data_IF_434043574052
#
_entry.id   IF_434043574052
#
_cell.length_a   1.000
_cell.length_b   1.000
_cell.length_c   1.000
_cell.angle_alpha   90.00
_cell.angle_beta   90.00
_cell.angle_gamma   90.00
#
_symmetry.space_group_name_H-M   'P 1'
#
loop_
_entity.id
_entity.type
_entity.pdbx_description
1 polymer ?
#
# COMPACT_ATOMS: atom_id res chain seq x y z
N UNK A 1 -12.18 -9.13 16.85
CA UNK A 1 -11.51 -9.31 15.65
C UNK A 1 -12.29 -8.73 14.43
N UNK A 2 -12.12 -7.41 14.14
CA UNK A 2 -12.92 -6.70 13.36
C UNK A 2 -12.29 -7.45 11.68
N UNK A 3 -13.74 -8.09 11.19
CA UNK A 3 -13.21 -8.55 10.11
C UNK A 3 -12.83 -8.06 8.68
N UNK A 4 -11.59 -7.99 8.39
CA UNK A 4 -11.12 -7.12 6.88
C UNK A 4 -12.36 -6.04 6.19
N UNK A 5 -12.48 -5.29 6.81
CA UNK A 5 -13.51 -4.55 5.81
C UNK A 5 -13.11 -4.40 3.87
N UNK A 6 -13.86 -5.38 3.08
CA UNK A 6 -13.34 -5.61 1.71
C UNK A 6 -13.06 -4.32 1.20
N UNK A 7 -11.76 -4.33 0.23
CA UNK A 7 -11.18 -3.02 -0.51
C UNK A 7 -12.49 -2.09 -1.82
N UNK A 8 -12.93 -3.47 -1.90
CA UNK A 8 -14.54 -3.11 -2.83
C UNK A 8 -15.17 -2.53 -2.05
N UNK A 9 -15.53 -2.61 -0.93
CA UNK A 9 -16.58 -1.12 -0.32
C UNK A 9 -16.14 0.02 -0.67
N UNK A 10 -14.94 0.35 -0.42
CA UNK A 10 -14.24 1.62 -0.90
C UNK A 10 -15.13 2.25 -2.06
N UNK A 11 -15.48 1.69 -3.00
CA UNK A 11 -15.72 1.42 -4.23
C UNK A 11 -16.97 1.59 -4.18
N UNK A 12 -17.73 1.78 -3.44
CA UNK A 12 -19.42 1.60 -2.90
C UNK A 12 -19.72 0.03 -3.53
N UNK A 13 -18.94 -1.11 -4.05
CA UNK A 13 -19.05 -2.41 -4.53
C UNK A 13 -19.50 -3.34 -3.12
N UNK A 14 -20.73 -4.08 -3.02
CA UNK A 14 -21.62 -5.00 -2.61
C UNK A 14 -20.55 -6.34 -2.90
N UNK A 15 -19.59 -6.83 -1.39
CA UNK A 15 -19.11 -7.80 -2.03
C UNK A 15 -20.06 -8.74 -2.39
N UNK A 16 -20.88 -8.93 -1.17
CA UNK A 16 -21.84 -9.92 -1.25
C UNK A 16 -22.68 -10.18 -2.59
N UNK A 17 -22.56 -9.44 -3.59
CA UNK A 17 -23.36 -9.48 -4.51
C UNK A 17 -22.44 -10.48 -5.83
N UNK A 18 -21.33 -11.32 -5.26
CA UNK A 18 -20.02 -11.89 -5.90
C UNK A 18 -20.08 -13.39 -5.16
N UNK A 19 -19.77 -14.45 -6.39
CA UNK A 19 -19.21 -15.61 -5.55
C UNK A 19 -17.98 -15.76 -5.15
N UNK A 20 -17.24 -16.44 -3.93
CA UNK A 20 -16.01 -16.43 -3.40
C UNK A 20 -15.05 -16.15 -4.54
N UNK A 21 -14.40 -16.98 -5.24
CA UNK A 21 -14.21 -16.86 -6.15
C UNK A 21 -14.21 -15.82 -7.05
N UNK A 22 -14.63 -14.70 -7.10
CA UNK A 22 -15.19 -13.54 -7.96
C UNK A 22 -14.46 -12.73 -6.86
N UNK A 23 -14.85 -12.62 -5.63
CA UNK A 23 -14.30 -11.66 -4.43
C UNK A 23 -13.22 -11.62 -4.26
N UNK A 24 -12.29 -12.77 -4.37
CA UNK A 24 -11.11 -12.66 -4.45
C UNK A 24 -10.29 -12.30 -5.41
N UNK A 25 -11.09 -12.30 -6.61
CA UNK A 25 -9.76 -11.84 -8.05
C UNK A 25 -10.50 -10.39 -7.79
N UNK A 26 -11.31 -9.25 -7.35
CA UNK A 26 -12.12 -8.03 -7.20
C UNK A 26 -11.10 -7.46 -5.93
N UNK A 27 -10.92 -8.13 -5.04
CA UNK A 27 -9.90 -8.25 -3.95
C UNK A 27 -8.55 -7.50 -4.40
N UNK A 28 -8.19 -8.58 -4.96
CA UNK A 28 -6.43 -8.70 -5.80
C UNK A 28 -6.71 -7.60 -6.74
N UNK A 29 -7.61 -7.21 -7.52
CA UNK A 29 -7.68 -6.06 -8.04
C UNK A 29 -7.47 -5.15 -7.83
N UNK A 30 -8.33 -4.78 -6.62
CA UNK A 30 -8.03 -3.48 -5.73
C UNK A 30 -6.92 -3.28 -5.07
N UNK A 31 -6.44 -4.07 -4.82
CA UNK A 31 -4.81 -4.22 -3.88
C UNK A 31 -3.90 -3.83 -5.00
N UNK A 32 -4.03 -4.58 -6.30
CA UNK A 32 -2.90 -3.83 -7.32
C UNK A 32 -3.27 -2.03 -7.91
N UNK A 33 -4.20 -1.63 -7.22
CA UNK A 33 -4.80 -0.22 -7.94
C UNK A 33 -4.07 0.72 -6.82
N UNK A 34 -4.64 -0.19 -6.07
CA UNK A 34 -4.11 0.83 -4.60
C UNK A 34 -2.37 0.89 -4.94
N UNK A 35 -2.07 -0.12 -4.62
CA UNK A 35 -0.61 -0.41 -4.63
C UNK A 35 0.11 0.49 -5.24
N UNK A 36 -0.44 0.47 -6.75
CA UNK A 36 0.31 1.67 -8.25
C UNK A 36 0.25 2.77 -7.50
N UNK A 37 -1.20 3.14 -7.18
CA UNK A 37 -1.14 4.33 -6.56
C UNK A 37 -0.40 4.99 -5.76
N UNK A 38 -0.27 4.37 -4.03
CA UNK A 38 0.91 4.95 -3.32
C UNK A 38 2.15 4.81 -3.99
N UNK A 39 2.65 3.43 -5.39
CA UNK A 39 3.96 3.89 -5.63
C UNK A 39 4.06 5.13 -6.32
N UNK A 40 3.15 5.37 -7.53
CA UNK A 40 3.07 7.01 -8.24
C UNK A 40 3.35 7.80 -6.79
N UNK A 41 2.69 8.36 -5.80
CA UNK A 41 2.42 9.32 -4.73
C UNK A 41 3.93 9.28 -4.05
N UNK A 42 5.05 7.79 -3.87
CA UNK A 42 6.43 7.73 -3.82
C UNK A 42 6.67 8.31 -4.54
N UNK A 43 7.08 8.41 -6.05
CA UNK A 43 7.50 8.16 -7.26
C UNK A 43 7.43 10.01 -6.87
N UNK A 44 6.28 10.80 -6.73
CA UNK A 44 6.33 11.97 -6.73
C UNK A 44 6.73 12.18 -5.75
N UNK A 45 7.14 12.19 -4.14
CA UNK A 45 7.76 12.70 -2.89
C UNK A 45 9.01 12.02 -3.78
N UNK A 46 10.04 11.16 -4.44
CA UNK A 46 11.27 11.05 -4.69
C UNK A 46 11.33 11.74 -6.09
N UNK A 47 10.57 12.35 -6.26
CA UNK A 47 11.43 13.03 -7.86
C UNK A 47 12.19 13.61 -7.82
N UNK A 48 13.12 14.72 -6.71
CA UNK A 48 14.12 15.26 -6.64
C UNK A 48 15.31 14.40 -6.40
N UNK A 49 14.92 13.32 -5.46
CA UNK A 49 16.07 12.09 -5.23
C UNK A 49 16.53 11.43 -6.82
N UNK A 50 15.67 10.80 -7.43
CA UNK A 50 15.79 10.54 -8.63
C UNK A 50 15.98 11.23 -9.52
N UNK A 51 15.92 12.49 -9.64
CA UNK A 51 16.53 13.67 -11.02
C UNK A 51 18.10 13.87 -10.56
N UNK A 52 18.45 13.92 -9.18
CA UNK A 52 20.06 13.88 -8.67
C UNK A 52 20.87 13.06 -9.22
N UNK A 53 20.17 11.80 -8.83
CA UNK A 53 20.71 10.79 -9.17
C UNK A 53 20.78 9.91 -10.73
N UNK A 54 20.40 11.13 -11.73
CA UNK A 54 19.86 11.10 -12.72
C UNK A 54 19.21 9.50 -13.20
N UNK A 55 18.69 9.19 -12.62
CA UNK A 55 17.61 7.55 -12.78
C UNK A 55 17.08 7.34 -14.44
N UNK A 56 17.13 6.76 -14.57
CA UNK A 56 15.77 6.17 -15.36
C UNK A 56 14.75 5.51 -14.88
N UNK A 57 13.42 5.67 -15.15
CA UNK A 57 12.87 5.16 -15.35
C UNK A 57 12.57 3.61 -14.46
N UNK A 58 13.03 2.95 -15.31
CA UNK A 58 13.70 1.76 -14.87
C UNK A 58 14.46 1.59 -13.94
N UNK A 59 15.55 2.49 -13.48
CA UNK A 59 15.81 2.08 -11.92
C UNK A 59 14.86 2.54 -10.83
N UNK A 60 14.30 3.78 -11.21
CA UNK A 60 13.13 4.44 -10.67
C UNK A 60 12.36 3.13 -9.98
N UNK A 61 11.67 2.63 -11.21
CA UNK A 61 10.64 1.62 -10.56
C UNK A 61 11.54 0.42 -9.94
N UNK A 62 12.51 -0.16 -10.44
CA UNK A 62 13.51 -0.97 -9.61
C UNK A 62 13.47 -0.33 -7.81
N UNK A 63 14.03 0.86 -7.51
CA UNK A 63 13.86 1.72 -6.52
C UNK A 63 12.72 1.83 -6.23
N UNK A 64 11.38 1.57 -6.33
CA UNK A 64 10.46 2.14 -5.90
C UNK A 64 10.21 0.49 -5.44
N UNK A 65 10.16 -0.65 -6.25
CA UNK A 65 9.68 -1.68 -5.68
C UNK A 65 10.40 -2.04 -4.86
N UNK A 66 11.65 -2.05 -4.61
CA UNK A 66 12.55 -2.72 -3.60
C UNK A 66 12.55 -1.91 -2.03
N UNK A 67 11.67 -1.07 -2.38
CA UNK A 67 11.70 -0.10 -1.02
C UNK A 67 10.43 0.42 -0.62
N UNK A 68 9.37 -0.22 -1.64
CA UNK A 68 8.19 0.01 -1.03
C UNK A 68 7.55 0.14 0.20
N UNK A 69 7.56 -1.05 0.60
CA UNK A 69 7.10 -1.45 1.98
C UNK A 69 7.85 -0.66 3.18
N UNK A 70 9.06 -0.50 3.15
CA UNK A 70 10.01 0.48 3.87
C UNK A 70 9.74 2.20 3.67
N UNK A 71 9.24 2.46 2.71
CA UNK A 71 8.98 3.46 2.38
C UNK A 71 7.06 4.16 3.01
N UNK A 72 6.64 2.99 2.72
CA UNK A 72 5.31 2.77 3.67
C UNK A 72 5.39 2.97 5.37
N UNK A 73 6.41 1.75 5.70
CA UNK A 73 6.11 1.90 6.93
C UNK A 73 7.11 3.51 7.73
N UNK A 74 8.21 4.03 6.60
CA UNK A 74 8.34 5.18 7.02
C UNK A 74 7.76 6.47 7.16
N UNK A 75 6.88 6.38 5.94
CA UNK A 75 5.71 7.55 6.17
C UNK A 75 4.61 7.19 6.93
N UNK A 76 3.96 6.09 7.46
CA UNK A 76 3.32 5.67 8.59
C UNK A 76 3.90 6.39 9.93
N UNK A 77 5.39 6.00 10.35
CA UNK A 77 6.10 6.44 11.52
C UNK A 77 5.88 8.16 11.61
N UNK A 78 6.88 8.68 10.40
CA UNK A 78 6.82 10.04 10.03
C UNK A 78 5.33 11.02 10.21
N UNK A 79 4.38 10.52 10.31
CA UNK A 79 3.12 11.22 10.72
C UNK A 79 3.11 11.41 12.34
N UNK A 80 3.45 11.07 13.28
CA UNK A 80 3.78 9.85 14.16
C UNK A 80 2.29 9.51 15.18
N UNK A 81 1.22 9.73 13.80
CA UNK A 81 0.23 8.26 14.99
C UNK A 81 0.73 7.09 14.92
N UNK A 82 2.00 6.56 14.37
CA UNK A 82 2.21 4.95 14.49
C UNK A 82 3.33 4.68 15.40
N UNK A 83 3.72 3.47 16.25
CA UNK A 83 4.94 3.75 16.75
C UNK A 83 5.24 1.88 15.88
N UNK A 84 6.49 1.80 16.22
CA UNK A 84 6.99 0.28 15.75
C UNK A 84 6.16 -0.69 16.20
N UNK A 85 5.97 -0.54 17.19
CA UNK A 85 5.52 -1.76 18.48
C UNK A 85 4.15 -1.69 18.06
N UNK A 86 3.21 -0.90 17.86
CA UNK A 86 1.95 -0.37 17.20
C UNK A 86 1.28 -1.28 15.91
N UNK A 87 2.56 -1.36 15.17
CA UNK A 87 2.37 -1.55 13.74
C UNK A 87 3.07 -3.44 13.99
N UNK A 88 3.93 -3.02 14.46
CA UNK A 88 4.40 -4.76 15.02
C UNK A 88 3.45 -5.55 15.90
N UNK A 89 2.73 -4.98 16.36
CA UNK A 89 1.55 -5.82 17.05
C UNK A 89 0.23 -6.60 16.35
N UNK A 90 -0.21 -5.08 15.00
CA UNK A 90 -1.50 -4.69 14.30
C UNK A 90 -1.02 -6.02 13.71
N UNK A 91 0.20 -5.90 12.80
CA UNK A 91 0.33 -6.85 11.58
C UNK A 91 1.04 -8.52 12.51
N UNK A 92 0.52 -8.60 13.33
CA UNK A 92 1.07 -9.77 13.73
C UNK A 92 2.54 -10.46 13.62
N UNK A 93 3.73 -8.76 13.19
CA UNK A 93 5.19 -9.65 13.49
C UNK A 93 6.19 -8.90 14.31
N UNK A 94 6.47 -9.95 14.63
CA UNK A 94 8.10 -9.68 15.09
C UNK A 94 8.80 -8.37 14.81
N UNK A 95 8.86 -7.33 16.41
CA UNK A 95 9.53 -6.20 16.38
C UNK A 95 10.55 -6.09 15.47
N UNK A 96 11.45 -7.73 15.87
CA UNK A 96 12.96 -7.65 15.34
C UNK A 96 13.00 -7.61 13.63
N UNK A 97 11.94 -8.13 13.26
CA UNK A 97 11.48 -8.40 11.57
C UNK A 97 11.22 -7.67 11.03
N UNK A 98 10.32 -6.40 11.70
CA UNK A 98 9.96 -5.07 11.43
C UNK A 98 11.25 -4.36 10.99
N UNK A 99 12.14 -4.21 12.72
CA UNK A 99 13.14 -3.43 12.30
C UNK A 99 13.98 -4.31 11.15
N UNK A 100 14.43 -5.23 11.12
CA UNK A 100 15.13 -5.65 9.77
C UNK A 100 14.74 -5.17 8.24
N UNK A 101 13.26 -4.82 8.18
CA UNK A 101 12.37 -4.49 7.25
C UNK A 101 12.62 -3.03 6.50
N UNK A 102 12.44 -2.09 7.84
CA UNK A 102 12.86 -0.77 8.19
C UNK A 102 14.58 -0.10 7.63
N UNK A 103 15.37 -0.80 8.13
CA UNK A 103 16.78 -0.98 8.03
C UNK A 103 16.90 -1.52 6.56
N UNK A 104 16.06 -2.36 5.78
CA UNK A 104 16.55 -2.89 4.62
C UNK A 104 17.27 -4.08 4.29
N UNK A 105 17.52 -4.82 5.87
CA UNK A 105 17.27 -6.59 5.44
C UNK A 105 16.90 -7.14 4.92
N UNK A 106 16.01 -6.82 5.21
CA UNK A 106 14.57 -7.65 4.65
C UNK A 106 13.35 -7.14 3.30
N UNK A 107 13.78 -6.81 2.39
CA UNK A 107 13.37 -5.69 1.53
C UNK A 107 11.87 -6.39 0.81
N UNK A 108 11.87 -7.53 0.40
CA UNK A 108 10.63 -8.38 -0.02
C UNK A 108 9.49 -8.78 1.01
N UNK A 109 9.32 -8.70 2.07
CA UNK A 109 8.18 -8.89 3.08
C UNK A 109 7.22 -9.28 2.31
N UNK A 110 6.12 -10.50 2.85
CA UNK A 110 4.97 -11.26 2.56
C UNK A 110 4.40 -10.59 1.73
N UNK A 111 3.46 -10.58 0.96
CA UNK A 111 1.92 -9.78 0.22
C UNK A 111 0.84 -9.77 1.56
N UNK A 112 1.19 -10.72 2.54
CA UNK A 112 0.06 -10.56 3.86
C UNK A 112 0.13 -10.17 4.78
N UNK A 113 1.96 -9.61 4.57
CA UNK A 113 2.51 -8.64 5.35
C UNK A 113 1.72 -7.21 4.87
N UNK A 114 2.32 -6.94 3.90
CA UNK A 114 1.62 -5.65 3.38
C UNK A 114 0.25 -5.41 3.02
N UNK A 115 -0.59 -6.21 2.97
CA UNK A 115 -1.95 -6.08 3.43
C UNK A 115 -2.42 -6.02 4.27
N UNK A 116 -1.59 -6.09 5.38
CA UNK A 116 -2.42 -5.88 6.57
C UNK A 116 -1.91 -4.24 7.14
N UNK A 117 -0.18 -3.98 6.43
CA UNK A 117 0.01 -2.67 6.42
C UNK A 117 -1.13 -1.68 6.01
N UNK A 118 -1.05 -1.79 4.62
CA UNK A 118 -2.27 -0.76 3.92
C UNK A 118 -3.51 -0.88 4.88
N UNK A 119 -4.16 -1.76 4.95
CA UNK A 119 -5.44 -1.65 6.11
C UNK A 119 -4.97 -1.24 7.47
N UNK A 120 -3.45 -1.01 8.27
CA UNK A 120 -3.50 -0.69 9.72
C UNK A 120 -3.73 1.20 8.98
N UNK A 121 -2.47 1.24 8.02
CA UNK A 121 -2.63 2.66 7.33
C UNK A 121 -3.96 3.37 6.74
N UNK A 122 -4.66 2.27 6.29
CA UNK A 122 -6.03 2.77 5.68
C UNK A 122 -6.93 3.37 6.55
N UNK A 123 -7.05 2.70 8.04
CA UNK A 123 -7.86 2.59 9.05
C UNK A 123 -7.87 4.37 9.65
N UNK A 124 -6.26 4.51 9.55
CA UNK A 124 -5.84 6.28 10.11
C UNK A 124 -6.30 7.21 8.61
N UNK A 125 -5.90 6.78 7.74
CA UNK A 125 -6.00 7.73 6.31
C UNK A 125 -7.11 7.38 5.24
N UNK A 126 -8.69 7.25 6.00
CA UNK A 126 -9.86 6.47 5.21
C UNK A 126 -9.88 7.30 3.90
N UNK A 127 -9.76 8.95 4.53
CA UNK A 127 -10.10 9.29 3.45
C UNK A 127 -8.90 9.64 2.36
N UNK A 128 -7.85 9.61 2.48
CA UNK A 128 -6.91 9.40 1.38
C UNK A 128 -6.86 8.75 0.62
N UNK A 129 -7.37 6.75 1.35
CA UNK A 129 -7.29 5.59 0.50
C UNK A 129 -9.37 5.44 0.08
N UNK A 130 -9.92 6.03 0.19
CA UNK A 130 -11.47 6.21 -0.93
C UNK A 130 -10.85 7.64 -1.93
N UNK A 131 -10.07 8.42 -1.86
CA UNK A 131 -9.73 9.11 -2.87
C UNK A 131 -8.74 8.49 -3.89
N UNK A 132 -8.23 7.70 -3.34
CA UNK A 132 -7.33 6.74 -4.37
C UNK A 132 -7.94 5.64 -5.14
N UNK A 133 -9.11 5.20 -4.37
CA UNK A 133 -9.64 3.84 -5.60
C UNK A 133 -11.06 4.86 -5.66
N UNK A 134 -11.32 6.01 -5.88
CA UNK A 134 -11.84 6.84 -6.86
C UNK A 134 -11.31 7.60 -7.99
N UNK A 135 -10.34 7.70 -8.09
CA UNK A 135 -9.49 8.04 -8.86
C UNK A 135 -8.94 6.75 -9.77
N UNK A 136 -8.85 5.89 -9.54
CA UNK A 136 -8.22 4.21 -10.06
C UNK A 136 -9.61 4.08 -10.97
N UNK A 137 -10.79 4.41 -11.05
CA UNK A 137 -12.04 3.79 -11.55
C UNK A 137 -12.18 5.03 -12.39
N UNK A 138 -11.78 5.78 -12.11
CA UNK A 138 -12.19 7.34 -13.22
C UNK A 138 -11.02 7.39 -14.20
N UNK A 139 -10.05 6.96 -14.26
CA UNK A 139 -8.76 6.75 -14.99
C UNK A 139 -8.89 5.95 -16.49
N UNK A 140 -10.19 4.71 -16.09
CA UNK A 140 -10.58 3.75 -17.06
C UNK A 140 -11.63 4.00 -18.19
N UNK A 141 -12.17 5.53 -17.55
CA UNK A 141 -13.49 6.04 -18.41
C UNK A 141 -12.65 6.94 -19.68
N UNK A 142 -11.12 7.37 -19.53
CA UNK A 142 -10.12 8.15 -20.25
C UNK A 142 -9.74 7.33 -21.09
N UNK A 143 -9.61 6.12 -21.13
CA UNK A 143 -8.53 5.17 -22.33
C UNK A 143 -9.86 4.08 -22.46
N UNK A 144 -11.25 4.33 -22.68
CA UNK A 144 -12.16 3.89 -23.02
C UNK A 144 -12.98 4.69 -24.58
#
# INVERSE_FOLDING_TARGET
MSAMEPLCLLAGIDPKRFSKEKRLLLEAEFFSRIYKKLEDNFRKQYTNYFNLFRFTLNREDIALEENFVRSLIQNMLSSGDYTVQGIARYTNTPEDVLMEIIVGLNPYPSAIFLRRLIELDRAQRRDFYHTLVKESLNEEELDS
#
